data_IF_071848381542
#
_entry.id   IF_071848381542
#
_cell.length_a   1.000
_cell.length_b   1.000
_cell.length_c   1.000
_cell.angle_alpha   90.00
_cell.angle_beta   90.00
_cell.angle_gamma   90.00
#
_symmetry.space_group_name_H-M   'P 1'
#
loop_
_entity.id
_entity.type
_entity.pdbx_description
1 polymer ?
#
# COMPACT_ATOMS: atom_id res chain seq x y z
N UNK A 1 17.09 16.95 5.61
CA UNK A 1 17.72 15.60 5.77
C UNK A 1 16.86 14.96 6.10
N UNK A 2 16.34 13.96 5.23
CA UNK A 2 15.29 12.61 5.23
C UNK A 2 16.74 11.48 5.48
N UNK A 3 15.49 10.73 6.97
CA UNK A 3 16.17 9.97 7.50
C UNK A 3 15.77 8.11 6.81
N UNK A 4 16.62 7.90 5.73
CA UNK A 4 16.08 6.74 5.16
C UNK A 4 16.83 5.52 5.95
N UNK A 5 15.72 4.88 6.68
CA UNK A 5 15.54 3.96 7.59
C UNK A 5 16.36 2.62 7.12
N UNK A 6 15.78 2.21 5.76
CA UNK A 6 16.33 0.88 5.23
C UNK A 6 15.50 1.31 3.44
N UNK A 7 16.65 0.99 2.23
CA UNK A 7 15.61 0.68 1.03
C UNK A 7 15.83 -0.73 1.11
N UNK A 8 14.30 -0.74 0.90
CA UNK A 8 14.07 -1.85 0.19
C UNK A 8 13.42 -2.26 -1.24
N UNK A 9 14.11 -3.13 -2.27
CA UNK A 9 14.14 -3.44 -3.53
C UNK A 9 13.39 -4.48 -3.62
N UNK A 10 12.07 -4.41 -4.34
CA UNK A 10 11.26 -5.72 -4.12
C UNK A 10 10.93 -5.80 -5.50
N UNK A 11 12.39 -6.66 -6.35
CA UNK A 11 11.76 -6.77 -7.59
C UNK A 11 10.86 -7.90 -7.90
N UNK A 12 9.53 -7.48 -8.21
CA UNK A 12 8.19 -8.03 -8.59
C UNK A 12 8.33 -9.77 -7.10
N UNK A 13 7.44 -9.43 -6.00
CA UNK A 13 7.44 -10.20 -5.37
C UNK A 13 5.72 -11.02 -6.07
N UNK A 14 6.21 -12.45 -6.03
CA UNK A 14 5.46 -13.02 -7.11
C UNK A 14 3.92 -13.60 -6.05
N UNK A 15 4.21 -12.81 -4.85
CA UNK A 15 2.52 -12.25 -4.24
C UNK A 15 1.73 -11.13 -5.12
N UNK A 16 2.05 -10.89 -6.13
CA UNK A 16 1.60 -9.50 -6.78
C UNK A 16 1.55 -8.13 -6.29
N UNK A 17 2.02 -7.56 -5.32
CA UNK A 17 2.28 -6.65 -4.41
C UNK A 17 3.22 -5.66 -5.05
N UNK A 18 3.12 -4.25 -5.42
CA UNK A 18 4.16 -3.80 -5.98
C UNK A 18 3.77 -2.20 -5.34
N UNK A 19 5.24 -2.13 -4.21
CA UNK A 19 5.29 -0.59 -3.77
C UNK A 19 5.45 0.48 -4.86
N UNK A 20 5.39 1.69 -5.10
CA UNK A 20 5.26 2.93 -6.13
C UNK A 20 6.62 3.46 -5.14
N UNK A 21 7.02 4.35 -6.22
CA UNK A 21 8.48 4.82 -5.85
C UNK A 21 7.69 6.47 -5.62
N UNK A 22 8.34 7.22 -4.85
CA UNK A 22 7.79 8.12 -3.70
C UNK A 22 7.68 9.42 -4.81
N UNK A 23 8.21 9.72 -5.81
CA UNK A 23 7.74 10.25 -7.10
C UNK A 23 6.32 9.95 -7.64
N UNK A 24 6.25 8.92 -8.48
CA UNK A 24 5.22 8.27 -8.54
C UNK A 24 3.58 8.39 -7.38
N UNK A 25 3.78 8.11 -6.10
CA UNK A 25 2.79 8.12 -4.89
C UNK A 25 2.47 9.59 -4.70
N UNK A 26 3.54 10.52 -5.09
CA UNK A 26 3.49 11.84 -5.06
C UNK A 26 2.41 12.31 -6.09
N UNK A 27 2.55 12.23 -7.26
CA UNK A 27 2.44 12.32 -8.87
C UNK A 27 0.52 11.74 -8.62
N UNK A 28 0.59 10.59 -8.41
CA UNK A 28 -0.83 10.05 -7.84
C UNK A 28 -1.32 10.88 -7.06
N UNK A 29 -1.24 11.66 -5.56
CA UNK A 29 -1.87 11.61 -4.82
C UNK A 29 -2.20 13.51 -5.33
N UNK A 30 -1.49 13.97 -5.97
CA UNK A 30 -1.63 14.96 -6.90
C UNK A 30 -2.88 15.28 -7.62
N UNK A 31 -3.03 14.02 -8.68
CA UNK A 31 -4.15 13.75 -9.65
C UNK A 31 -5.33 13.09 -8.76
N UNK A 32 -5.17 12.13 -8.01
CA UNK A 32 -6.53 11.79 -7.15
C UNK A 32 -6.81 11.76 -5.86
N UNK A 33 -5.49 12.61 -5.26
CA UNK A 33 -5.82 12.62 -3.71
C UNK A 33 -5.63 12.35 -2.65
N UNK A 34 -6.16 12.02 -1.81
CA UNK A 34 -6.25 11.17 -0.37
C UNK A 34 -7.54 10.33 -0.76
N UNK A 35 -7.63 9.07 -0.50
CA UNK A 35 -8.72 8.20 -0.56
C UNK A 35 -8.81 8.12 0.72
N UNK A 36 -10.72 8.58 1.25
CA UNK A 36 -11.74 8.72 1.97
C UNK A 36 -12.04 7.52 2.76
N UNK A 37 -11.52 6.94 3.59
CA UNK A 37 -11.93 5.55 4.63
C UNK A 37 -12.84 6.06 5.56
N UNK A 38 -13.90 5.33 5.71
CA UNK A 38 -15.06 5.64 7.10
C UNK A 38 -13.90 5.14 8.10
N UNK A 39 -14.38 6.34 9.96
CA UNK A 39 -13.56 6.50 10.64
C UNK A 39 -11.74 6.27 10.60
N UNK A 40 -11.45 6.41 9.77
CA UNK A 40 -9.72 7.24 9.16
C UNK A 40 -9.43 8.07 8.68
N UNK A 41 -8.19 8.93 8.89
CA UNK A 41 -7.96 10.17 8.51
C UNK A 41 -7.49 10.30 6.95
N UNK A 42 -7.45 10.68 6.35
CA UNK A 42 -7.24 10.73 4.98
C UNK A 42 -6.07 9.79 4.61
N UNK A 43 -6.49 8.82 3.61
CA UNK A 43 -5.17 7.78 3.27
C UNK A 43 -4.39 7.83 2.12
N UNK A 44 -3.11 8.16 2.12
CA UNK A 44 -2.21 8.01 0.84
C UNK A 44 -1.92 6.43 0.08
N UNK A 45 -2.54 6.04 -0.90
CA UNK A 45 -2.04 5.10 -1.96
C UNK A 45 -0.68 5.12 -2.36
N UNK A 46 -0.16 4.15 -1.64
CA UNK A 46 1.27 4.05 -1.98
C UNK A 46 1.82 2.28 -2.75
N UNK A 47 0.97 1.77 -3.07
CA UNK A 47 0.93 0.51 -3.53
C UNK A 47 -0.08 -0.12 -4.47
N UNK A 48 0.48 -1.02 -5.23
CA UNK A 48 -0.63 -1.80 -5.66
C UNK A 48 -0.53 -3.18 -6.47
N UNK A 49 -1.70 -4.11 -6.17
CA UNK A 49 -1.55 -5.58 -6.47
C UNK A 49 -1.42 -5.94 -8.41
N UNK A 50 -1.21 -6.73 -9.08
CA UNK A 50 -0.94 -6.46 -10.17
C UNK A 50 -2.24 -6.72 -10.95
N UNK A 51 -3.15 -7.11 -10.12
CA UNK A 51 -4.41 -7.03 -10.54
C UNK A 51 -5.61 -6.10 -10.54
N UNK A 52 -4.75 -4.44 -10.23
CA UNK A 52 -5.32 -3.20 -10.18
C UNK A 52 -5.88 -2.89 -9.41
N UNK A 53 -5.84 -3.69 -8.27
CA UNK A 53 -6.13 -3.19 -6.59
C UNK A 53 -5.29 -2.26 -5.69
N UNK A 54 -5.60 -1.27 -5.08
CA UNK A 54 -4.76 -0.34 -4.75
C UNK A 54 -4.43 -0.52 -3.02
N UNK A 55 -3.56 -0.43 -2.28
CA UNK A 55 -3.09 -0.14 -1.12
C UNK A 55 -2.94 1.22 -1.02
N UNK A 56 -3.77 1.79 0.10
CA UNK A 56 -3.28 3.10 1.21
C UNK A 56 -2.84 2.91 2.72
N UNK A 57 -2.13 3.68 3.03
CA UNK A 57 -1.51 4.07 3.85
C UNK A 57 -2.15 5.22 5.38
N UNK A 58 -3.27 4.58 5.86
CA UNK A 58 -3.58 5.49 6.99
C UNK A 58 -2.88 6.42 8.03
N UNK A 59 -3.25 7.88 8.34
CA UNK A 59 -2.28 8.41 9.56
C UNK A 59 -2.50 7.72 11.00
N UNK A 60 -2.79 6.63 11.07
CA UNK A 60 -3.30 5.46 11.95
C UNK A 60 -2.33 4.29 12.04
N UNK A 61 -1.25 4.77 10.55
CA UNK A 61 -0.44 3.38 10.28
C UNK A 61 -1.11 2.30 9.84
N UNK A 62 -2.53 1.90 9.65
CA UNK A 62 -3.49 0.84 9.18
C UNK A 62 -2.67 0.92 7.52
N UNK A 63 -3.04 -0.50 6.92
CA UNK A 63 -3.03 -0.55 5.79
C UNK A 63 -4.52 -1.08 5.54
N UNK A 64 -4.76 -0.11 3.87
CA UNK A 64 -6.71 -0.78 3.32
C UNK A 64 -5.95 -1.12 2.22
N UNK A 65 -7.17 -1.79 1.63
CA UNK A 65 -6.82 -2.70 0.47
C UNK A 65 -8.30 -2.49 0.19
N UNK A 66 -8.18 -1.68 -1.72
CA UNK A 66 -8.87 -1.32 -2.40
C UNK A 66 -10.13 -2.63 -2.83
N UNK A 67 -11.76 -2.92 -2.75
CA UNK A 67 -12.43 -3.69 -2.89
C UNK A 67 -12.04 -4.10 -4.00
N UNK A 68 -12.05 -3.30 -5.16
CA UNK A 68 -12.00 -3.26 -6.97
C UNK A 68 -10.77 -2.72 -7.26
N UNK A 69 -10.22 -2.97 -8.16
CA UNK A 69 -9.22 -2.47 -9.33
C UNK A 69 -9.78 -0.31 -9.37
N UNK A 70 -9.85 0.21 -8.59
CA UNK A 70 -10.27 1.16 -8.65
C UNK A 70 -10.23 2.38 -7.22
N UNK A 71 -9.52 3.34 -7.63
CA UNK A 71 -9.16 4.80 -6.75
C UNK A 71 -9.93 5.33 -6.10
N UNK A 72 -11.31 5.43 -6.33
CA UNK A 72 -12.66 5.98 -5.45
C UNK A 72 -13.84 4.87 -5.11
N UNK A 73 -13.51 3.52 -5.31
CA UNK A 73 -13.91 2.75 -4.34
C UNK A 73 -13.82 2.23 -2.94
N UNK A 74 -14.60 1.31 -2.38
CA UNK A 74 -14.41 1.34 -0.64
C UNK A 74 -13.00 0.36 -0.73
N UNK A 75 -12.18 0.82 0.48
CA UNK A 75 -11.67 0.07 0.95
C UNK A 75 -11.33 -0.74 2.10
N UNK A 76 -10.87 -2.01 2.40
CA UNK A 76 -11.11 -2.52 3.50
C UNK A 76 -9.83 -2.93 4.40
N UNK A 77 -9.60 -3.03 5.65
CA UNK A 77 -8.79 -3.04 6.21
C UNK A 77 -7.39 -4.75 6.13
N UNK A 78 -6.44 -3.94 5.23
CA UNK A 78 -5.36 -5.32 4.91
C UNK A 78 -4.44 -5.66 6.62
N UNK A 79 -4.16 -4.82 6.90
CA UNK A 79 -3.13 -4.57 8.22
C UNK A 79 -3.54 -3.76 9.31
N UNK A 80 -3.13 -3.89 10.24
CA UNK A 80 -3.18 -2.92 11.47
C UNK A 80 -1.99 -2.24 11.42
N UNK A 81 -0.92 -2.76 11.01
CA UNK A 81 0.21 -1.64 10.46
C UNK A 81 0.84 -1.86 9.39
N UNK A 82 1.88 -0.94 8.79
CA UNK A 82 2.47 -0.92 7.71
C UNK A 82 3.62 -2.19 8.18
N UNK A 83 3.74 -2.33 9.01
CA UNK A 83 5.04 -3.64 9.65
C UNK A 83 4.38 -4.86 9.52
N UNK A 84 3.17 -5.47 10.19
CA UNK A 84 2.46 -6.28 9.79
C UNK A 84 2.07 -6.43 8.37
N UNK A 85 1.50 -5.88 7.57
CA UNK A 85 1.75 -5.85 6.19
C UNK A 85 2.73 -6.39 5.14
N UNK A 86 4.03 -5.62 5.47
CA UNK A 86 5.41 -6.61 4.97
C UNK A 86 5.83 -7.82 5.62
N UNK A 87 5.42 -7.99 7.21
CA UNK A 87 5.60 -9.24 7.65
C UNK A 87 4.73 -10.22 6.95
N UNK A 88 3.57 -9.92 6.38
CA UNK A 88 2.70 -10.85 5.98
C UNK A 88 3.20 -10.98 4.47
N UNK A 89 3.72 -9.84 3.88
CA UNK A 89 4.44 -10.36 2.18
C UNK A 89 5.35 -11.41 2.73
N UNK A 90 6.21 -11.39 3.51
CA UNK A 90 7.50 -11.52 3.61
C UNK A 90 7.16 -13.19 4.30
N UNK A 91 6.17 -13.66 5.08
CA UNK A 91 5.29 -14.75 5.25
C UNK A 91 5.12 -15.94 4.17
N UNK A 92 4.60 -15.08 3.15
CA UNK A 92 4.16 -15.52 2.11
C UNK A 92 5.06 -16.16 1.38
N UNK A 93 6.14 -15.33 0.85
CA UNK A 93 6.81 -15.45 0.02
C UNK A 93 8.05 -16.90 0.78
N UNK A 94 7.90 -16.82 1.56
CA UNK A 94 8.68 -17.61 2.62
C UNK A 94 8.12 -19.24 2.35
N UNK A 95 6.80 -19.34 2.15
CA UNK A 95 6.20 -20.32 1.98
C UNK A 95 5.36 -21.26 0.61
N UNK A 96 6.34 -20.13 -0.44
CA UNK A 96 6.69 -20.30 -1.69
C UNK A 96 7.62 -21.23 -2.15
N UNK A 97 8.79 -21.09 -1.06
CA UNK A 97 10.19 -21.88 -1.42
C UNK A 97 9.90 -23.37 -0.72
#
# INVERSE_FOLDING_TARGET
MYWVISEVSFPDLENGCFVHPASLVADHFREYGAVQIDGEEPAVVFASDGGGHLFALGDSGRVWKSTTASWFDQFDLAADSLQEFFEGISRQINSQL
#
